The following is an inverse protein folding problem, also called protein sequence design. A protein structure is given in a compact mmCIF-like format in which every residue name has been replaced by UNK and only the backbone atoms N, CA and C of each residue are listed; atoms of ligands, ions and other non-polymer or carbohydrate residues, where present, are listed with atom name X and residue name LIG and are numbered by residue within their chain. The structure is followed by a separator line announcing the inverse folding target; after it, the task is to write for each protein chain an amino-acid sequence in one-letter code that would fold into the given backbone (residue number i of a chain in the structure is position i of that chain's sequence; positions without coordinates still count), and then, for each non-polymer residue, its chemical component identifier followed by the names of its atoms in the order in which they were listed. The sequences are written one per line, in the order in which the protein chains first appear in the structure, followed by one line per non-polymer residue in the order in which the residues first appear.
data_IF_805436206344
#
_entry.id   IF_805436206344
#
_cell.length_a   1.000
_cell.length_b   1.000
_cell.length_c   1.000
_cell.angle_alpha   90.00
_cell.angle_beta   90.00
_cell.angle_gamma   90.00
#
_symmetry.space_group_name_H-M   'P 1'
#
loop_
_entity.id
_entity.type
_entity.pdbx_description
1 polymer ?
#
# COMPACT_ATOMS: atom_id res chain seq x y z
N UNK A 1 -1.41 -9.32 17.51
CA UNK A 1 -2.43 -9.25 16.78
C UNK A 1 -1.79 -7.43 16.92
N UNK A 2 -2.27 -6.76 18.02
CA UNK A 2 -2.06 -5.03 17.90
C UNK A 2 -1.01 -4.88 16.85
N UNK A 3 0.22 -5.58 17.05
CA UNK A 3 1.86 -5.11 16.46
C UNK A 3 1.30 -5.54 14.91
N UNK A 4 0.35 -6.97 14.58
CA UNK A 4 0.57 -6.82 12.89
C UNK A 4 -0.78 -6.00 12.14
N UNK A 5 -1.70 -5.41 13.40
CA UNK A 5 -2.65 -4.12 12.74
C UNK A 5 -1.36 -3.01 12.83
N UNK A 6 -0.58 -2.83 13.38
CA UNK A 6 -0.08 -1.64 13.39
C UNK A 6 1.20 -1.66 12.24
N UNK A 7 1.61 -2.69 11.84
CA UNK A 7 2.11 -2.66 10.66
C UNK A 7 1.51 -2.70 9.82
N UNK A 8 0.47 -3.37 9.46
CA UNK A 8 -0.69 -2.66 8.53
C UNK A 8 -0.63 -1.38 8.29
N UNK A 9 -0.77 -0.94 9.16
CA UNK A 9 -0.99 0.52 9.20
C UNK A 9 0.18 1.47 8.56
N UNK A 10 1.70 1.06 9.05
CA UNK A 10 2.84 1.85 8.85
C UNK A 10 2.88 1.71 7.56
N UNK A 11 3.13 0.51 7.50
CA UNK A 11 3.89 -0.15 5.39
C UNK A 11 2.72 0.32 4.42
N UNK A 12 1.04 0.15 4.76
CA UNK A 12 0.28 1.21 3.82
C UNK A 12 0.29 2.51 3.88
N UNK A 13 0.87 3.12 4.86
CA UNK A 13 1.34 4.75 4.90
C UNK A 13 2.63 5.28 3.82
N UNK A 14 3.59 4.44 4.74
CA UNK A 14 4.35 4.62 4.05
C UNK A 14 4.38 4.26 1.98
N UNK A 15 3.73 3.08 1.92
CA UNK A 15 3.28 2.60 0.22
C UNK A 15 2.63 4.14 -0.40
N UNK A 16 1.83 4.38 0.68
CA UNK A 16 1.37 5.43 0.16
C UNK A 16 1.94 6.57 0.01
N UNK A 17 2.54 7.03 0.61
CA UNK A 17 3.13 8.05 0.41
C UNK A 17 4.63 7.98 -0.79
N UNK A 18 4.79 6.86 -1.05
CA UNK A 18 6.09 6.71 -2.13
C UNK A 18 4.85 6.29 -3.28
N UNK A 19 3.82 6.13 -3.35
CA UNK A 19 2.91 6.24 -4.74
C UNK A 19 2.79 7.60 -4.63
N UNK A 20 2.25 8.17 -4.13
CA UNK A 20 2.43 10.08 -4.06
C UNK A 20 3.37 10.63 -4.30
N UNK A 21 4.13 10.68 -3.80
CA UNK A 21 5.50 11.18 -4.52
C UNK A 21 5.67 10.28 -6.25
N UNK A 22 5.45 9.46 -6.44
CA UNK A 22 5.75 8.77 -7.47
C UNK A 22 4.99 10.01 -8.73
N UNK A 23 3.96 9.93 -8.69
CA UNK A 23 2.61 10.77 -9.54
C UNK A 23 3.47 12.36 -9.14
N UNK A 24 3.76 12.82 -8.09
CA UNK A 24 5.01 14.27 -8.14
C UNK A 24 5.89 14.20 -9.04
N UNK A 25 6.74 13.00 -8.82
CA UNK A 25 7.73 13.23 -10.04
C UNK A 25 7.73 13.11 -11.32
N UNK A 26 6.63 12.55 -11.57
CA UNK A 26 6.14 12.46 -13.37
C UNK A 26 5.42 13.62 -13.77
N UNK A 27 5.12 14.67 -12.38
CA UNK A 27 4.65 15.36 -13.02
C UNK A 27 5.69 16.99 -13.33
N UNK A 28 6.80 16.50 -12.63
CA UNK A 28 7.95 17.13 -13.31
C UNK A 28 8.51 16.66 -14.52
N UNK A 29 8.37 15.67 -14.97
CA UNK A 29 8.90 14.65 -15.72
C UNK A 29 10.23 13.93 -15.61
N UNK A 30 10.38 13.88 -13.74
CA UNK A 30 11.77 13.29 -12.96
C UNK A 30 11.08 11.55 -13.30
N UNK A 31 10.91 11.22 -14.20
CA UNK A 31 10.48 9.43 -14.67
C UNK A 31 11.05 8.60 -13.85
N UNK A 32 12.63 8.58 -13.93
CA UNK A 32 13.55 7.53 -13.02
C UNK A 32 13.03 7.87 -11.39
N UNK A 33 12.78 8.80 -11.02
CA UNK A 33 12.34 9.42 -9.38
C UNK A 33 11.04 8.79 -9.27
N UNK A 34 10.11 8.80 -10.59
CA UNK A 34 8.53 8.01 -10.00
C UNK A 34 8.81 6.65 -10.28
N UNK A 35 9.37 6.22 -11.37
CA UNK A 35 9.64 4.80 -11.19
C UNK A 35 10.77 4.09 -9.83
N UNK A 36 11.62 4.43 -9.50
CA UNK A 36 11.84 3.95 -8.48
C UNK A 36 11.24 4.21 -6.85
N UNK A 37 10.28 5.21 -6.53
CA UNK A 37 8.96 5.32 -5.82
C UNK A 37 7.73 4.45 -6.11
N UNK A 38 7.66 4.11 -7.19
CA UNK A 38 6.50 2.74 -7.28
C UNK A 38 7.01 1.69 -7.02
N UNK A 39 8.59 0.94 -7.26
CA UNK A 39 8.88 -0.02 -6.70
C UNK A 39 8.78 0.11 -5.06
N UNK A 40 9.32 1.05 -4.31
CA UNK A 40 9.13 1.13 -3.25
C UNK A 40 8.13 1.07 -2.82
N UNK A 41 6.59 1.91 -3.62
CA UNK A 41 5.56 2.02 -3.03
C UNK A 41 4.94 0.49 -3.12
N UNK A 42 5.54 -0.56 -4.07
CA UNK A 42 5.24 -1.96 -3.98
C UNK A 42 5.78 -2.91 -3.43
N UNK A 43 7.80 -2.46 -2.56
CA UNK A 43 7.72 -2.99 -1.44
C UNK A 43 7.19 -2.93 -0.25
N UNK A 44 6.96 -1.95 0.08
CA UNK A 44 5.92 -1.47 1.33
C UNK A 44 4.55 -2.15 1.37
N UNK A 45 4.01 -2.08 0.38
CA UNK A 45 3.02 -2.92 0.14
C UNK A 45 2.63 -4.45 0.28
N UNK A 46 4.11 -4.90 -0.44
CA UNK A 46 3.83 -6.13 -0.37
C UNK A 46 4.40 -6.96 1.33
N UNK A 47 4.92 -6.32 1.80
CA UNK A 47 5.24 -6.22 3.75
C UNK A 47 3.42 -5.99 4.62
N UNK A 48 2.95 -4.94 4.06
CA UNK A 48 1.52 -4.98 5.15
C UNK A 48 0.59 -5.93 4.64
N UNK A 49 0.00 -6.41 2.93
CA UNK A 49 0.06 -7.45 2.53
C UNK A 49 0.37 -8.52 2.96
N UNK A 50 1.47 -8.94 3.50
CA UNK A 50 1.66 -10.32 3.79
C UNK A 50 1.30 -10.41 5.03
N UNK A 51 1.10 -9.40 6.09
CA UNK A 51 0.21 -9.37 7.60
C UNK A 51 -1.05 -9.18 7.43
N UNK A 52 -2.00 -9.08 6.06
CA UNK A 52 -3.45 -9.39 5.67
C UNK A 52 -3.41 -10.83 5.37
N UNK A 53 -2.59 -11.12 4.25
CA UNK A 53 -2.75 -12.15 4.15
C UNK A 53 -2.43 -13.71 5.48
N UNK A 54 -1.84 -13.51 6.15
CA UNK A 54 -1.97 -14.00 7.55
C UNK A 54 -2.92 -14.12 8.46
N UNK A 55 -3.75 -12.79 8.17
CA UNK A 55 -4.84 -12.75 9.00
C UNK A 55 -6.19 -13.40 8.72
N UNK A 56 -6.23 -13.47 7.16
CA UNK A 56 -6.88 -14.11 6.33
C UNK A 56 -7.09 -15.17 6.42
N UNK A 57 -6.06 -16.32 6.31
CA UNK A 57 -5.40 -17.25 6.64
C UNK A 57 -5.70 -17.96 7.85
N UNK A 58 -5.51 -17.40 9.01
CA UNK A 58 -5.73 -18.15 10.16
C UNK A 58 -7.42 -17.93 10.95
N UNK A 59 -7.88 -16.75 9.83
CA UNK A 59 -9.27 -16.68 9.87
C UNK A 59 -10.34 -18.14 9.45
N UNK A 60 -9.67 -18.27 7.82
CA UNK A 60 -9.49 -19.21 7.63
C UNK A 60 -9.70 -20.76 8.03
N UNK A 61 -8.47 -20.96 8.92
CA UNK A 61 -8.23 -21.86 9.85
C UNK A 61 -8.80 -22.12 10.98
N UNK A 62 -9.96 -21.32 11.15
CA UNK A 62 -10.99 -21.11 12.38
C UNK A 62 -10.30 -20.54 13.61
N UNK A 63 -9.21 -20.12 13.67
CA UNK A 63 -8.81 -18.37 15.25
C UNK A 63 -9.37 -17.02 14.44
N UNK A 64 -10.41 -17.44 14.66
CA UNK A 64 -11.55 -15.96 14.37
C UNK A 64 -10.41 -14.77 14.74
N UNK A 65 -10.22 -13.94 14.18
CA UNK A 65 -10.08 -12.97 14.64
C UNK A 65 -10.41 -11.52 15.70
N UNK A 66 -10.39 -10.92 16.44
CA UNK A 66 -10.69 -9.80 17.23
C UNK A 66 -11.16 -8.39 16.33
N UNK A 67 -12.61 -8.39 15.65
CA UNK A 67 -12.79 -7.25 15.13
C UNK A 67 -12.70 -5.80 16.10
N UNK A 68 -12.04 -5.03 16.07
CA UNK A 68 -11.57 -4.33 16.52
C UNK A 68 -11.78 -2.70 15.22
N UNK A 69 -11.86 -1.70 15.80
CA UNK A 69 -12.13 -0.72 15.11
C UNK A 69 -10.62 -0.30 14.66
N UNK A 70 -9.49 -0.38 15.06
CA UNK A 70 -8.17 0.23 14.80
C UNK A 70 -8.00 -0.98 13.48
N UNK A 71 -8.22 -2.79 13.48
CA UNK A 71 -8.37 -3.25 12.31
C UNK A 71 -8.69 -3.23 11.38
N UNK A 72 -10.30 -2.83 11.42
CA UNK A 72 -10.87 -2.04 9.98
C UNK A 72 -10.36 -1.20 9.58
N UNK A 73 -9.62 -0.37 10.57
CA UNK A 73 -9.00 0.82 9.62
C UNK A 73 -7.40 0.57 8.87
N UNK A 74 -7.23 -0.37 9.71
CA UNK A 74 -5.48 -1.07 9.05
C UNK A 74 -5.96 -1.41 7.63
N UNK A 75 -7.40 -2.68 7.36
CA UNK A 75 -7.89 -2.89 6.28
C UNK A 75 -7.91 -1.51 5.11
N UNK A 76 -8.83 -0.78 5.79
CA UNK A 76 -9.24 0.46 5.13
C UNK A 76 -7.71 1.15 4.05
N UNK A 77 -6.52 1.21 5.23
CA UNK A 77 -5.60 1.72 4.91
C UNK A 77 -4.93 0.96 3.54
N UNK A 78 -4.87 -0.20 3.74
CA UNK A 78 -4.27 -1.04 2.57
C UNK A 78 -4.69 -1.38 1.50
N UNK A 79 -6.30 -1.30 1.57
CA UNK A 79 -7.12 -1.43 0.15
C UNK A 79 -6.92 -0.10 -0.54
N UNK A 80 -7.04 1.08 0.29
CA UNK A 80 -6.94 1.95 -0.73
C UNK A 80 -5.70 2.85 -0.86
N UNK A 81 -4.69 1.99 -0.55
CA UNK A 81 -3.30 2.13 -1.08
C UNK A 81 -3.31 1.78 -1.71
N UNK A 82 -3.30 0.33 -1.77
CA UNK A 82 -3.62 -0.81 -3.40
C UNK A 82 -3.66 -0.15 -4.17
N UNK A 83 -5.36 0.51 -4.09
CA UNK A 83 -6.12 1.11 -5.30
C UNK A 83 -5.27 2.54 -5.84
N UNK A 84 -4.52 2.82 -4.66
CA UNK A 84 -4.11 4.70 -5.25
C UNK A 84 -2.66 4.07 -6.12
N UNK A 85 -1.92 2.88 -5.52
CA UNK A 85 -0.46 2.83 -5.95
C UNK A 85 -1.25 1.97 -7.97
N UNK A 86 -1.72 1.62 -7.59
CA UNK A 86 -2.33 0.95 -9.21
C UNK A 86 -2.76 2.21 -10.17
N UNK A 87 -3.43 3.17 -9.33
CA UNK A 87 -3.64 4.61 -10.54
C UNK A 87 -2.71 5.18 -10.41
N UNK A 88 -1.52 5.46 -9.71
CA UNK A 88 -0.15 5.94 -10.00
C UNK A 88 0.33 5.36 -10.83
N UNK A 89 0.28 4.37 -11.20
CA UNK A 89 1.01 3.42 -12.01
C UNK A 89 0.75 3.99 -13.40
N UNK A 90 -0.48 4.01 -13.49
CA UNK A 90 -1.44 4.61 -15.12
C UNK A 90 -1.09 5.60 -15.06
N UNK A 91 -1.33 6.76 -13.97
CA UNK A 91 -0.97 8.02 -14.08
C UNK A 91 0.74 8.38 -14.42
N UNK A 92 1.63 8.15 -14.20
CA UNK A 92 3.17 7.91 -14.59
C UNK A 92 3.15 7.19 -15.74
N UNK A 93 2.48 6.88 -16.36
CA UNK A 93 2.56 6.34 -17.81
C UNK A 93 1.96 7.44 -18.37
N UNK A 94 1.00 8.00 -18.30
CA UNK A 94 0.30 9.35 -18.74
C UNK A 94 0.97 10.18 -19.14
N UNK A 95 1.57 10.41 -17.71
CA UNK A 95 2.68 11.84 -18.01
C UNK A 95 4.09 11.40 -18.53
N UNK A 96 4.47 10.19 -19.11
CA UNK A 96 5.75 9.66 -19.60
C UNK A 96 5.00 10.20 -21.41
N UNK A 97 3.74 9.82 -21.42
CA UNK A 97 3.35 10.14 -23.21
C UNK A 97 2.89 11.58 -23.40
N UNK A 98 2.99 12.71 -22.98
CA UNK A 98 2.61 14.15 -23.14
C UNK A 98 4.19 14.96 -23.12
#
# INVERSE_FOLDING_TARGET
MEEMILNIITHSGEARTYAMEAIQYAKKSEFDKAKKSIEKSNEELGFAHSYQTNLIQEEAAGNKAEISLLLIHAQDHLMTTMTLKDLAIELVEVYMRL
#
